data_IF_420674025447
#
_entry.id   IF_420674025447
#
_cell.length_a   1.000
_cell.length_b   1.000
_cell.length_c   1.000
_cell.angle_alpha   90.00
_cell.angle_beta   90.00
_cell.angle_gamma   90.00
#
_symmetry.space_group_name_H-M   'P 1'
#
loop_
_entity.id
_entity.type
_entity.pdbx_description
1 polymer ?
#
# COMPACT_ATOMS: atom_id res chain seq x y z
N UNK A 1 1.44 8.19 11.66
CA UNK A 1 2.31 8.89 12.77
C UNK A 1 2.73 8.03 14.32
N UNK A 2 1.55 7.63 14.92
CA UNK A 2 1.73 6.73 15.99
C UNK A 2 2.99 5.86 15.91
N UNK A 3 2.83 5.05 14.79
CA UNK A 3 3.37 3.65 14.45
C UNK A 3 4.85 4.10 14.35
N UNK A 4 5.12 5.42 13.24
CA UNK A 4 6.72 5.98 13.80
C UNK A 4 6.94 6.29 14.70
N UNK A 5 6.40 6.89 15.81
CA UNK A 5 6.64 7.15 17.20
C UNK A 5 6.97 5.97 17.85
N UNK A 6 6.06 4.94 18.23
CA UNK A 6 6.83 3.83 18.91
C UNK A 6 8.26 2.75 18.25
N UNK A 7 8.14 3.22 17.40
CA UNK A 7 9.27 2.41 16.44
C UNK A 7 10.76 3.69 16.98
N UNK A 8 10.46 4.83 17.23
CA UNK A 8 11.78 5.70 17.71
C UNK A 8 11.70 5.51 19.21
N UNK A 9 10.70 5.20 20.11
CA UNK A 9 10.51 5.45 21.60
C UNK A 9 11.26 3.83 21.48
N UNK A 10 10.83 2.57 21.51
CA UNK A 10 11.56 1.33 21.44
C UNK A 10 12.76 1.58 20.93
N UNK A 11 13.21 2.20 20.12
CA UNK A 11 14.78 2.23 19.97
C UNK A 11 16.16 3.32 20.67
N UNK A 12 14.71 4.15 21.65
CA UNK A 12 15.58 5.26 22.68
C UNK A 12 15.47 4.28 23.92
N UNK A 13 14.87 3.61 24.19
CA UNK A 13 14.69 2.54 25.17
C UNK A 13 15.23 1.32 25.32
N UNK A 14 16.32 1.04 24.02
CA UNK A 14 17.14 -0.12 24.19
C UNK A 14 16.57 -1.35 23.06
N UNK A 15 16.10 -0.62 22.53
CA UNK A 15 15.44 -1.99 21.16
C UNK A 15 14.04 -2.31 21.03
N UNK A 16 13.54 -2.54 19.90
CA UNK A 16 12.46 -2.99 19.95
C UNK A 16 12.62 -4.42 20.10
N UNK A 17 11.64 -4.76 21.45
CA UNK A 17 11.91 -6.28 21.52
C UNK A 17 10.81 -7.24 20.34
N UNK A 18 11.11 -8.25 19.99
CA UNK A 18 11.13 -9.86 18.82
C UNK A 18 8.78 -9.35 19.38
N UNK A 19 8.54 -9.22 20.07
CA UNK A 19 7.38 -9.14 20.70
C UNK A 19 6.58 -7.92 20.35
N UNK A 20 7.09 -6.92 20.19
CA UNK A 20 6.74 -5.57 19.85
C UNK A 20 7.03 -5.85 18.08
N UNK A 21 7.55 -6.40 17.41
CA UNK A 21 7.26 -6.42 15.65
C UNK A 21 5.95 -7.68 15.09
N UNK A 22 6.09 -8.73 16.43
CA UNK A 22 4.71 -9.45 16.15
C UNK A 22 3.74 -8.57 16.10
N UNK A 23 3.58 -8.41 17.11
CA UNK A 23 2.50 -7.31 17.88
C UNK A 23 1.90 -6.28 16.86
N UNK A 24 2.44 -5.24 16.19
CA UNK A 24 2.77 -4.52 15.22
C UNK A 24 2.43 -4.88 13.92
N UNK A 25 2.76 -6.60 13.72
CA UNK A 25 1.65 -6.85 12.51
C UNK A 25 1.08 -8.09 12.31
N UNK A 26 0.54 -7.80 13.74
CA UNK A 26 -0.81 -8.42 14.09
C UNK A 26 -1.81 -7.06 13.78
N UNK A 27 -1.47 -6.09 14.83
CA UNK A 27 -1.91 -4.50 14.58
C UNK A 27 -2.23 -4.33 13.12
N UNK A 28 -1.32 -4.79 12.07
CA UNK A 28 -1.60 -4.11 10.23
C UNK A 28 -1.93 -5.11 9.65
N UNK A 29 -2.12 -6.22 10.00
CA UNK A 29 -3.01 -7.41 9.92
C UNK A 29 -4.67 -6.88 10.25
N UNK A 30 -5.02 -6.44 11.14
CA UNK A 30 -6.38 -5.98 11.76
C UNK A 30 -6.61 -4.79 11.08
N UNK A 31 -5.67 -4.04 10.86
CA UNK A 31 -5.97 -2.46 10.58
C UNK A 31 -6.17 -2.51 8.80
N UNK A 32 -5.42 -3.10 8.07
CA UNK A 32 -5.22 -3.23 6.74
C UNK A 32 -5.31 -4.29 6.07
N UNK A 33 -5.76 -5.51 6.81
CA UNK A 33 -6.52 -7.00 6.47
C UNK A 33 -8.10 -7.11 6.06
N UNK A 34 -8.12 -7.43 7.70
CA UNK A 34 -9.44 -7.68 8.98
C UNK A 34 -10.72 -6.34 8.16
N UNK A 35 -9.90 -5.49 8.84
CA UNK A 35 -11.21 -4.33 8.92
C UNK A 35 -11.37 -3.88 7.27
N UNK A 36 -10.60 -3.46 6.24
CA UNK A 36 -11.22 -2.97 5.14
C UNK A 36 -11.70 -4.41 4.58
N UNK A 37 -11.28 -5.72 4.49
CA UNK A 37 -11.83 -7.19 4.17
C UNK A 37 -13.56 -7.53 4.74
N UNK A 38 -13.82 -6.85 5.32
CA UNK A 38 -14.95 -7.11 6.57
C UNK A 38 -15.98 -6.02 5.84
N UNK A 39 -15.02 -4.30 6.08
CA UNK A 39 -15.88 -3.62 5.12
C UNK A 39 -16.82 -3.97 4.01
N UNK A 40 -15.37 -4.03 2.84
CA UNK A 40 -15.84 -4.45 1.72
C UNK A 40 -17.24 -5.53 1.54
N UNK A 41 -16.78 -6.68 2.74
CA UNK A 41 -17.77 -7.70 2.13
C UNK A 41 -19.33 -7.59 2.80
N UNK A 42 -19.45 -6.79 3.72
CA UNK A 42 -20.85 -5.83 4.57
C UNK A 42 -21.12 -5.10 3.40
N UNK A 43 -20.56 -4.17 2.87
CA UNK A 43 -20.82 -3.22 1.90
C UNK A 43 -21.37 -3.83 0.69
N UNK A 44 -20.40 -4.27 0.05
CA UNK A 44 -20.47 -4.76 -1.30
C UNK A 44 -21.38 -6.28 -1.47
N UNK A 45 -20.86 -7.60 -0.80
CA UNK A 45 -21.14 -8.73 -1.01
C UNK A 45 -22.07 -9.06 -0.53
N UNK A 46 -22.68 -9.10 1.01
CA UNK A 46 -23.29 -9.21 1.86
C UNK A 46 -25.00 -9.96 1.33
N UNK A 47 -25.43 -8.77 0.28
CA UNK A 47 -26.51 -9.23 0.00
C UNK A 47 -26.35 -9.69 -1.44
N UNK A 48 -25.39 -10.06 -2.13
CA UNK A 48 -25.47 -10.38 -3.55
C UNK A 48 -24.46 -11.79 -3.37
N UNK A 49 -23.38 -11.85 -2.85
CA UNK A 49 -22.57 -12.89 -3.24
C UNK A 49 -22.55 -13.21 -2.20
N UNK A 50 -23.05 -13.65 -1.08
CA UNK A 50 -23.11 -14.67 0.09
C UNK A 50 -21.89 -15.14 0.63
N UNK A 51 -21.49 -16.37 0.21
CA UNK A 51 -20.84 -17.15 0.64
C UNK A 51 -19.12 -17.12 -0.09
N UNK A 52 -20.05 -16.80 -1.43
CA UNK A 52 -18.59 -15.93 -2.44
C UNK A 52 -17.49 -15.34 -1.59
N UNK A 53 -18.64 -14.02 -1.50
CA UNK A 53 -17.95 -12.91 -1.66
C UNK A 53 -17.27 -12.68 0.32
N UNK A 54 -17.92 -13.98 1.05
CA UNK A 54 -17.09 -13.83 2.17
C UNK A 54 -15.39 -14.70 1.91
N UNK A 55 -15.11 -15.57 0.82
CA UNK A 55 -14.53 -16.72 0.08
C UNK A 55 -13.42 -15.32 -0.10
N UNK A 56 -13.81 -14.80 -1.28
CA UNK A 56 -13.10 -13.38 -1.82
C UNK A 56 -12.31 -12.53 -0.88
N UNK A 57 -13.09 -11.68 0.21
CA UNK A 57 -13.02 -11.04 1.53
C UNK A 57 -11.83 -11.93 2.58
N UNK A 58 -12.22 -13.26 2.78
CA UNK A 58 -11.07 -14.18 3.12
C UNK A 58 -9.51 -14.20 2.55
N UNK A 59 -9.57 -14.26 1.70
CA UNK A 59 -8.49 -14.40 0.81
C UNK A 59 -7.89 -13.26 0.23
N UNK A 60 -8.29 -11.84 0.44
CA UNK A 60 -7.58 -10.75 0.74
C UNK A 60 -6.82 -10.84 2.00
N UNK A 61 -8.00 -10.73 3.29
CA UNK A 61 -6.91 -11.00 4.23
C UNK A 61 -5.64 -11.99 4.28
N UNK A 62 -5.78 -13.45 3.74
CA UNK A 62 -5.08 -13.85 3.75
C UNK A 62 -3.65 -13.64 2.83
N UNK A 63 -3.99 -12.35 1.73
CA UNK A 63 -2.88 -12.08 1.07
C UNK A 63 -2.27 -11.15 1.96
N UNK A 64 -2.76 -10.30 2.80
CA UNK A 64 -2.66 -9.41 3.88
C UNK A 64 -1.06 -10.17 4.42
N UNK A 65 -1.57 -11.69 5.54
CA UNK A 65 -1.11 -11.99 6.18
C UNK A 65 0.13 -12.73 5.98
N UNK A 66 -0.02 -13.47 4.54
CA UNK A 66 1.22 -13.77 3.60
C UNK A 66 2.44 -12.74 3.17
N UNK A 67 1.86 -11.41 3.19
CA UNK A 67 2.74 -10.67 2.88
C UNK A 67 4.01 -10.15 4.34
N UNK A 68 2.49 -9.72 5.29
CA UNK A 68 3.35 -9.32 6.95
C UNK A 68 4.60 -10.78 6.91
N UNK A 69 3.73 -11.62 7.24
CA UNK A 69 4.41 -13.25 7.48
C UNK A 69 6.05 -13.03 6.79
N UNK A 70 5.89 -12.65 5.10
CA UNK A 70 7.07 -12.91 4.39
C UNK A 70 8.09 -11.82 4.64
N UNK A 71 7.48 -10.58 5.20
CA UNK A 71 8.11 -9.27 5.34
C UNK A 71 9.07 -9.67 6.50
N UNK A 72 8.41 -10.40 7.59
CA UNK A 72 9.37 -10.54 8.71
C UNK A 72 10.23 -11.47 9.21
N UNK A 73 10.32 -12.69 8.06
CA UNK A 73 10.91 -13.72 7.63
C UNK A 73 12.16 -13.29 6.68
N UNK A 74 12.02 -12.40 5.76
CA UNK A 74 12.67 -12.89 4.76
C UNK A 74 13.02 -11.15 4.68
N UNK A 75 14.26 -10.70 5.25
CA UNK A 75 14.96 -9.75 5.17
C UNK A 75 15.79 -9.16 4.15
N UNK A 76 15.11 -9.23 2.80
CA UNK A 76 16.03 -9.20 1.44
C UNK A 76 16.51 -7.93 1.07
N UNK A 77 17.65 -7.64 1.01
CA UNK A 77 18.12 -6.15 1.00
C UNK A 77 18.01 -6.22 -0.73
N UNK A 78 16.96 -5.36 -1.10
CA UNK A 78 16.61 -5.10 -2.45
C UNK A 78 15.28 -3.99 -2.53
N UNK A 79 14.54 -3.51 -3.63
CA UNK A 79 13.58 -2.92 -3.74
C UNK A 79 12.16 -3.49 -3.12
N UNK A 80 11.30 -2.71 -2.79
CA UNK A 80 9.88 -3.21 -1.99
C UNK A 80 9.42 -4.25 -3.05
N UNK A 81 9.20 -5.35 -2.44
CA UNK A 81 8.47 -6.52 -3.45
C UNK A 81 6.54 -6.47 -3.08
N UNK A 82 5.74 -6.50 -3.90
CA UNK A 82 4.52 -6.36 -3.52
C UNK A 82 3.70 -5.12 -3.52
N UNK A 83 2.83 -5.09 -3.17
CA UNK A 83 2.20 -4.09 -3.14
C UNK A 83 2.04 -4.07 -1.85
N UNK A 84 2.07 -2.74 -0.58
CA UNK A 84 2.24 -2.47 0.50
C UNK A 84 1.15 -2.82 0.93
N UNK A 85 0.77 -3.05 2.59
CA UNK A 85 -0.40 -3.49 3.11
C UNK A 85 -1.53 -2.10 3.27
N UNK A 86 -0.74 -0.96 4.03
CA UNK A 86 -1.89 0.28 3.74
C UNK A 86 -2.11 0.48 2.62
N UNK A 87 -1.62 0.38 1.70
CA UNK A 87 -2.18 1.25 0.07
C UNK A 87 -3.53 0.36 -0.42
N UNK A 88 -3.57 -1.55 0.23
CA UNK A 88 -4.00 -2.45 -0.60
C UNK A 88 -5.53 -1.95 0.75
N UNK A 89 -5.26 -1.75 1.74
CA UNK A 89 -6.30 -1.87 2.74
C UNK A 89 -7.02 -1.04 2.87
N UNK A 90 -6.18 0.62 2.24
CA UNK A 90 -6.65 1.70 2.14
C UNK A 90 -7.91 2.16 0.62
N UNK A 91 -7.07 1.17 -0.57
CA UNK A 91 -7.56 1.38 -1.34
C UNK A 91 -8.77 0.79 -1.35
N UNK A 92 -8.76 -0.51 -0.87
CA UNK A 92 -10.37 -1.47 -0.47
C UNK A 92 -11.44 -0.08 0.12
N UNK A 93 -10.56 0.34 1.26
CA UNK A 93 -11.41 0.93 2.17
C UNK A 93 -11.81 2.46 1.36
N UNK A 94 -11.35 2.88 0.48
CA UNK A 94 -11.97 3.91 -0.61
C UNK A 94 -13.07 3.69 -0.93
N UNK A 95 -13.28 2.39 -1.94
CA UNK A 95 -14.44 1.80 -2.59
C UNK A 95 -15.63 2.69 -1.74
N UNK A 96 -15.72 2.38 -0.85
CA UNK A 96 -17.18 2.53 0.64
C UNK A 96 -16.89 3.25 0.92
N UNK A 97 -15.81 4.53 0.98
CA UNK A 97 -15.85 6.30 0.87
C UNK A 97 -16.70 7.08 0.20
N UNK A 98 -15.72 5.96 -1.45
CA UNK A 98 -16.60 6.97 -2.73
C UNK A 98 -17.90 6.39 -3.42
N UNK A 99 -18.22 5.68 -2.36
CA UNK A 99 -20.01 4.96 -2.40
C UNK A 99 -20.27 4.68 -3.94
N UNK A 100 -19.11 3.77 -4.65
CA UNK A 100 -18.67 3.12 -5.41
C UNK A 100 -19.71 2.39 -6.27
N UNK A 101 -20.58 2.21 -6.86
CA UNK A 101 -21.40 0.76 -6.80
C UNK A 101 -21.25 0.63 -8.41
N UNK A 102 -20.06 -0.40 -8.28
CA UNK A 102 -19.24 -1.42 -9.08
C UNK A 102 -20.57 -2.55 -8.83
N UNK A 103 -20.46 -3.49 -10.09
CA UNK A 103 -21.34 -4.60 -10.18
C UNK A 103 -20.42 -5.57 -9.36
N UNK A 104 -20.97 -6.65 -8.13
CA UNK A 104 -20.47 -6.83 -7.05
C UNK A 104 -19.57 -7.63 -7.85
N UNK A 105 -19.21 -8.56 -8.84
CA UNK A 105 -18.32 -9.90 -9.67
C UNK A 105 -17.31 -8.92 -10.24
N UNK A 106 -17.15 -7.14 -10.33
CA UNK A 106 -15.83 -6.73 -11.09
C UNK A 106 -15.46 -6.25 -9.56
N UNK A 107 -16.50 -5.88 -8.30
CA UNK A 107 -15.65 -6.06 -7.15
C UNK A 107 -14.96 -6.83 -6.40
N UNK A 108 -15.06 -8.30 -6.88
CA UNK A 108 -14.89 -9.36 -6.42
C UNK A 108 -13.52 -9.59 -6.63
N UNK A 109 -13.51 -9.41 -8.17
CA UNK A 109 -12.53 -9.44 -8.94
C UNK A 109 -11.03 -8.21 -8.99
N UNK A 110 -11.64 -6.64 -8.53
CA UNK A 110 -10.75 -5.50 -7.71
C UNK A 110 -10.34 -6.09 -7.12
N UNK A 111 -10.93 -6.85 -5.39
CA UNK A 111 -10.14 -7.05 -4.32
C UNK A 111 -9.27 -8.48 -4.55
N UNK A 112 -9.83 -9.36 -4.97
CA UNK A 112 -9.15 -10.60 -5.28
C UNK A 112 -7.47 -10.14 -6.08
N UNK A 113 -7.70 -9.33 -6.91
CA UNK A 113 -7.15 -8.40 -7.99
C UNK A 113 -5.62 -7.96 -6.64
N UNK A 114 -6.16 -6.78 -6.17
CA UNK A 114 -5.36 -6.53 -5.32
C UNK A 114 -4.71 -7.33 -3.80
N UNK A 115 -5.49 -8.36 -3.69
CA UNK A 115 -4.72 -9.28 -2.45
C UNK A 115 -3.26 -10.23 -3.12
N UNK A 116 -3.82 -10.06 -4.74
CA UNK A 116 -2.57 -11.17 -5.63
C UNK A 116 -1.66 -10.19 -5.63
N UNK A 117 -1.56 -8.77 -5.66
CA UNK A 117 -0.54 -8.06 -6.32
C UNK A 117 0.08 -7.77 -4.89
N UNK A 118 0.10 -7.94 -3.41
CA UNK A 118 0.66 -8.12 -2.19
C UNK A 118 1.50 -8.91 -2.81
N UNK A 119 0.95 -9.95 -2.61
CA UNK A 119 1.96 -11.46 -2.66
C UNK A 119 2.88 -11.32 -3.70
N UNK A 120 2.56 -11.05 -4.63
CA UNK A 120 3.36 -10.79 -6.06
C UNK A 120 4.89 -10.33 -5.49
N UNK A 121 5.88 -10.73 -6.76
CA UNK A 121 6.67 -10.13 -6.28
C UNK A 121 7.55 -8.71 -7.46
N UNK A 122 6.37 -8.11 -8.09
CA UNK A 122 6.28 -6.66 -8.40
C UNK A 122 7.04 -5.76 -7.91
N UNK A 123 7.68 -4.98 -8.26
CA UNK A 123 8.45 -3.95 -7.25
C UNK A 123 7.90 -2.97 -7.32
N UNK A 124 7.09 -2.09 -6.01
CA UNK A 124 6.81 -0.93 -5.59
C UNK A 124 7.51 -0.09 -5.26
N UNK A 125 7.37 1.40 -5.87
CA UNK A 125 7.96 2.63 -4.84
C UNK A 125 8.34 2.29 -3.78
N UNK A 126 9.68 2.36 -3.57
CA UNK A 126 10.37 2.50 -1.77
C UNK A 126 10.47 4.50 -1.48
N UNK A 127 9.28 4.59 -0.74
CA UNK A 127 9.25 5.93 -0.51
C UNK A 127 10.26 6.53 0.40
N UNK A 128 10.63 5.27 1.69
CA UNK A 128 11.36 5.31 2.41
C UNK A 128 13.32 6.00 2.32
N UNK A 129 13.48 5.83 1.09
CA UNK A 129 14.36 6.26 0.29
C UNK A 129 14.30 7.77 -0.41
N UNK A 130 13.46 8.58 -0.34
CA UNK A 130 13.38 9.86 -0.37
C UNK A 130 13.97 10.66 0.60
N UNK A 131 14.80 11.29 0.79
CA UNK A 131 15.23 12.14 1.83
C UNK A 131 15.03 14.00 1.32
N UNK A 132 14.60 14.74 2.11
CA UNK A 132 13.98 15.73 1.71
C UNK A 132 14.97 16.72 0.84
N UNK A 133 16.21 16.49 1.03
CA UNK A 133 17.38 16.83 0.19
C UNK A 133 17.92 16.52 -1.06
N UNK A 134 17.02 15.08 -1.67
CA UNK A 134 16.73 14.65 -2.62
C UNK A 134 15.64 14.65 -3.51
N UNK A 135 14.74 15.46 -3.14
CA UNK A 135 13.18 15.40 -3.78
C UNK A 135 13.48 16.63 -4.54
N UNK A 136 13.18 16.37 -5.62
CA UNK A 136 12.76 17.51 -6.73
C UNK A 136 11.62 18.39 -6.39
N UNK A 137 11.63 19.68 -6.20
CA UNK A 137 10.61 20.78 -5.78
C UNK A 137 9.57 20.39 -6.67
N UNK A 138 10.17 20.62 -8.04
CA UNK A 138 8.95 20.50 -8.84
C UNK A 138 8.34 19.59 -9.37
N UNK A 139 8.64 17.95 -8.66
CA UNK A 139 7.88 16.97 -8.76
C UNK A 139 7.14 16.67 -7.40
N UNK A 140 7.99 17.16 -6.43
CA UNK A 140 6.92 17.38 -5.30
C UNK A 140 5.98 18.38 -5.39
N UNK A 141 6.18 19.32 -6.04
CA UNK A 141 4.65 20.42 -5.96
C UNK A 141 3.83 19.81 -7.22
N UNK A 142 4.31 19.17 -8.42
CA UNK A 142 3.11 18.24 -9.59
C UNK A 142 2.17 17.35 -8.49
N UNK A 143 2.89 16.35 -7.56
CA UNK A 143 2.51 15.57 -7.47
C UNK A 143 0.80 16.16 -5.95
N UNK A 144 1.62 17.48 -5.32
CA UNK A 144 0.90 17.99 -4.37
C UNK A 144 -0.73 18.27 -5.21
N UNK A 145 -0.37 19.63 -6.49
CA UNK A 145 -1.35 19.76 -7.27
C UNK A 145 -2.28 18.73 -7.36
N UNK A 146 -1.41 17.38 -7.83
CA UNK A 146 -2.26 16.09 -8.13
C UNK A 146 -3.37 15.99 -7.52
N UNK A 147 -2.56 15.61 -6.07
CA UNK A 147 -3.88 15.25 -4.58
C UNK A 147 -4.55 16.39 -4.25
N UNK A 148 -4.48 17.82 -4.60
CA UNK A 148 -5.40 19.03 -3.98
C UNK A 148 -6.61 18.98 -5.35
N UNK A 149 -5.88 19.12 -6.64
CA UNK A 149 -7.09 18.86 -7.78
C UNK A 149 -7.78 17.76 -7.90
N UNK A 150 -7.22 16.41 -7.07
CA UNK A 150 -8.28 15.23 -7.22
C UNK A 150 -9.36 15.67 -6.47
N UNK A 151 -8.73 15.98 -4.41
CA UNK A 151 -9.83 16.13 -4.07
C UNK A 151 -10.96 17.54 -4.37
N UNK A 152 -10.36 18.32 -5.16
CA UNK A 152 -11.58 19.41 -5.43
C UNK A 152 -12.39 18.94 -6.50
N UNK A 153 -11.79 18.07 -7.36
CA UNK A 153 -12.91 17.69 -8.44
C UNK A 153 -13.70 16.50 -8.16
N UNK A 154 -13.05 15.63 -7.14
CA UNK A 154 -13.57 14.33 -7.03
C UNK A 154 -14.42 13.93 -5.47
N UNK A 155 -14.34 14.96 -4.69
CA UNK A 155 -13.91 14.75 -3.29
C UNK A 155 -14.03 13.56 -2.71
N UNK A 156 -14.75 12.69 -1.89
CA UNK A 156 -14.77 11.41 -1.42
C UNK A 156 -14.45 10.81 -2.26
N UNK A 157 -14.31 10.66 -3.56
CA UNK A 157 -14.01 9.54 -4.62
C UNK A 157 -12.00 9.61 -4.76
N UNK A 158 -11.77 10.83 -4.06
CA UNK A 158 -9.73 11.23 -4.44
C UNK A 158 -9.38 9.84 -4.01
N UNK A 159 -9.43 9.63 -2.34
CA UNK A 159 -8.64 8.28 -2.30
C UNK A 159 -9.16 7.05 -3.36
N UNK A 160 -9.63 6.70 -3.32
CA UNK A 160 -9.88 5.48 -4.62
C UNK A 160 -9.40 5.78 -5.93
N UNK A 161 -9.28 6.96 -6.77
CA UNK A 161 -8.36 7.35 -8.04
C UNK A 161 -6.90 7.12 -7.38
N UNK A 162 -6.63 8.09 -6.67
CA UNK A 162 -5.41 7.95 -5.92
C UNK A 162 -4.35 7.04 -5.92
N UNK A 163 -5.01 5.84 -4.91
CA UNK A 163 -4.60 4.51 -4.60
C UNK A 163 -4.39 3.47 -6.01
N UNK A 164 -5.75 3.92 -6.43
CA UNK A 164 -6.15 2.98 -8.45
C UNK A 164 -4.51 3.14 -8.94
N UNK A 165 -4.30 4.80 -8.57
CA UNK A 165 -3.11 5.20 -9.82
C UNK A 165 -1.86 4.34 -8.96
N UNK A 166 -1.72 4.66 -7.49
CA UNK A 166 -0.47 3.44 -7.03
C UNK A 166 -0.54 2.50 -7.53
N UNK A 167 -1.87 1.68 -7.22
CA UNK A 167 -1.86 0.52 -7.54
C UNK A 167 -1.26 -0.30 -8.87
N UNK A 168 -1.97 0.60 -10.00
CA UNK A 168 -1.43 0.58 -11.36
C UNK A 168 0.01 0.73 -11.77
N UNK A 169 0.05 1.52 -11.22
CA UNK A 169 1.69 1.77 -11.23
C UNK A 169 3.10 0.64 -10.85
N UNK A 170 2.37 0.11 -10.42
CA UNK A 170 3.48 -1.53 -10.27
C UNK A 170 3.74 -2.52 -11.02
N UNK A 171 2.64 -3.06 -12.04
CA UNK A 171 2.56 -3.60 -12.80
C UNK A 171 3.52 -2.76 -14.03
N UNK A 172 2.68 -1.66 -14.45
CA UNK A 172 3.18 -0.52 -15.67
C UNK A 172 5.31 -0.62 -15.00
N UNK A 173 5.69 -1.10 -13.62
CA UNK A 173 7.23 -0.41 -13.27
C UNK A 173 7.29 1.29 -13.19
N UNK A 174 6.59 2.03 -12.96
CA UNK A 174 6.27 2.65 -12.93
C UNK A 174 7.12 3.38 -11.13
N UNK A 175 8.36 3.98 -11.38
CA UNK A 175 8.98 4.15 -10.21
C UNK A 175 8.81 5.64 -9.52
N UNK A 176 7.92 5.71 -8.76
CA UNK A 176 7.20 6.93 -8.14
C UNK A 176 9.13 7.35 -7.82
N UNK A 177 9.52 6.53 -6.61
CA UNK A 177 10.99 7.24 -5.91
C UNK A 177 11.76 7.62 -6.96
N UNK A 178 12.50 6.82 -8.02
CA UNK A 178 13.08 7.55 -8.85
C UNK A 178 12.65 9.12 -9.28
N UNK A 179 10.86 8.87 -9.93
CA UNK A 179 10.64 9.97 -10.84
C UNK A 179 10.64 11.43 -9.69
N UNK A 180 10.55 11.02 -8.25
CA UNK A 180 10.81 12.22 -7.52
C UNK A 180 12.10 12.17 -6.88
N UNK A 181 12.96 12.03 -7.23
CA UNK A 181 14.57 12.29 -6.78
C UNK A 181 15.50 13.63 -7.99
N UNK A 182 16.07 14.27 -7.77
CA UNK A 182 16.45 15.22 -8.16
C UNK A 182 17.55 14.42 -9.40
N UNK A 183 17.79 14.76 -10.71
CA UNK A 183 18.56 13.56 -12.09
C UNK A 183 19.57 13.82 -11.16
N UNK A 184 20.81 14.09 -10.16
CA UNK A 184 21.93 13.50 -9.57
C UNK A 184 22.11 12.45 -9.03
N UNK A 185 21.24 12.69 -7.85
CA UNK A 185 20.89 11.57 -6.84
C UNK A 185 20.10 10.21 -7.55
N UNK A 186 19.20 10.40 -8.77
CA UNK A 186 19.10 9.62 -9.83
C UNK A 186 19.91 8.69 -10.16
N UNK A 187 21.24 9.00 -10.78
CA UNK A 187 22.30 8.84 -11.54
C UNK A 187 23.23 7.94 -10.34
N UNK A 188 23.20 8.44 -9.30
CA UNK A 188 24.03 7.98 -8.29
C UNK A 188 23.62 6.76 -7.33
N UNK A 189 22.28 6.75 -7.76
CA UNK A 189 21.70 5.50 -7.21
C UNK A 189 21.14 4.31 -8.31
N UNK A 190 21.36 4.80 -10.27
CA UNK A 190 21.55 3.72 -10.87
C UNK A 190 22.94 3.01 -10.78
N UNK A 191 24.41 3.96 -10.85
CA UNK A 191 25.60 3.51 -10.63
C UNK A 191 25.69 2.17 -9.57
N UNK A 192 25.02 2.60 -8.38
CA UNK A 192 25.12 1.69 -7.28
C UNK A 192 24.44 0.34 -7.58
N UNK A 193 22.93 0.30 -8.20
CA UNK A 193 22.36 -0.63 -8.58
C UNK A 193 22.98 -0.95 -9.70
N UNK A 194 23.61 -0.84 -10.63
CA UNK A 194 24.63 -1.70 -11.54
C UNK A 194 25.86 -2.27 -11.10
N UNK A 195 26.37 -2.08 -9.88
CA UNK A 195 27.37 -2.55 -9.53
C UNK A 195 27.08 -3.72 -7.89
N UNK A 196 25.49 -4.22 -8.15
CA UNK A 196 25.17 -5.56 -7.57
C UNK A 196 24.89 -6.22 -8.21
#
# INVERSE_FOLDING_TARGET
>A
IFDGLDGKVARSLGGGTQFGLEFDSLADLVSFGIAPGMLFYLVSFRGVLGILGAAVSCFFVLCVALRLARFNVVHIPGPFQGLPSPAGGLFAASFVLADAVLHPAAMAVVLAFTGFLMVSSIPYANLKKLTRRSADKKHCLALFLLVSLSFCLLGTAAPLFLFALYILSGPIRFDWGQWLLIPEARNSQEAVSKTR
#
